data_IF_619965515808
#
_entry.id   IF_619965515808
#
_cell.length_a   1.000
_cell.length_b   1.000
_cell.length_c   1.000
_cell.angle_alpha   90.00
_cell.angle_beta   90.00
_cell.angle_gamma   90.00
#
_symmetry.space_group_name_H-M   'P 1'
#
loop_
_entity.id
_entity.type
_entity.pdbx_description
1 polymer ?
#
# COMPACT_ATOMS: atom_id res chain seq x y z
N UNK A 1 -24.82 26.39 -27.99
CA UNK A 1 -23.52 26.70 -26.60
C UNK A 1 -22.90 25.61 -27.34
N UNK A 2 -21.78 25.70 -28.09
CA UNK A 2 -20.60 24.39 -28.05
C UNK A 2 -19.78 24.16 -27.67
N UNK A 3 -20.21 22.87 -26.31
CA UNK A 3 -19.45 22.32 -25.73
C UNK A 3 -17.88 22.23 -26.01
N UNK A 4 -17.02 22.91 -25.54
CA UNK A 4 -15.60 22.45 -25.25
C UNK A 4 -14.49 21.55 -24.75
N UNK A 5 -14.96 20.50 -25.82
CA UNK A 5 -14.11 19.49 -25.64
C UNK A 5 -12.71 19.45 -25.18
N UNK A 6 -12.29 19.51 -23.79
CA UNK A 6 -11.48 19.22 -22.94
C UNK A 6 -9.95 18.40 -23.47
N UNK A 7 -9.63 18.45 -24.99
CA UNK A 7 -8.29 17.37 -25.33
C UNK A 7 -7.29 16.82 -23.62
N UNK A 8 -7.73 15.90 -23.41
CA UNK A 8 -7.52 15.23 -22.42
C UNK A 8 -5.93 14.48 -22.76
N UNK A 9 -4.62 15.34 -22.96
CA UNK A 9 -3.58 14.94 -23.23
C UNK A 9 -2.98 14.18 -22.07
N UNK A 10 -2.88 12.68 -22.60
CA UNK A 10 -1.69 12.13 -21.82
C UNK A 10 -0.86 12.15 -21.64
N UNK A 11 0.38 12.19 -20.72
CA UNK A 11 2.05 12.40 -20.99
C UNK A 11 2.22 10.83 -20.14
N UNK A 12 1.80 9.97 -19.71
CA UNK A 12 1.86 8.92 -19.43
C UNK A 12 1.42 8.34 -18.15
N UNK A 13 2.45 7.28 -17.27
CA UNK A 13 1.95 6.48 -16.40
C UNK A 13 2.64 5.56 -15.56
N UNK A 14 3.07 5.55 -14.68
CA UNK A 14 3.89 5.05 -14.04
C UNK A 14 3.03 4.56 -12.50
N UNK A 15 3.97 3.36 -11.97
CA UNK A 15 2.94 2.82 -10.99
C UNK A 15 3.72 2.95 -8.89
N UNK A 16 3.24 3.58 -8.51
CA UNK A 16 3.42 4.06 -7.10
C UNK A 16 3.57 2.19 -5.87
N UNK A 17 4.64 1.74 -5.96
CA UNK A 17 4.85 0.84 -4.99
C UNK A 17 4.80 1.60 -2.87
N UNK A 18 4.90 1.34 -2.53
CA UNK A 18 4.60 2.07 -0.80
C UNK A 18 4.60 0.82 0.55
N UNK A 19 5.51 1.19 1.06
CA UNK A 19 5.33 0.62 2.07
C UNK A 19 5.69 1.52 3.26
N UNK A 20 4.28 1.06 4.53
CA UNK A 20 4.21 2.39 5.55
C UNK A 20 4.56 1.61 6.65
N UNK A 21 5.90 2.03 7.35
CA UNK A 21 6.16 1.50 8.66
C UNK A 21 4.87 1.66 9.85
N UNK A 22 4.42 1.18 10.05
CA UNK A 22 3.44 1.59 11.40
C UNK A 22 3.33 1.98 12.61
N UNK A 23 5.02 1.61 12.88
CA UNK A 23 5.49 1.78 14.53
C UNK A 23 5.85 3.69 14.40
N UNK A 24 6.14 4.21 13.12
CA UNK A 24 7.07 5.42 13.51
C UNK A 24 6.06 6.35 11.85
N UNK A 25 5.30 5.85 11.09
CA UNK A 25 4.51 6.26 10.08
C UNK A 25 5.97 6.84 9.09
N UNK A 26 6.94 6.08 8.49
CA UNK A 26 7.88 6.04 7.37
C UNK A 26 7.34 5.62 6.57
N UNK A 27 7.88 6.12 5.16
CA UNK A 27 7.70 5.36 3.91
C UNK A 27 8.21 5.38 3.34
N UNK A 28 8.89 3.93 2.60
CA UNK A 28 9.43 3.34 1.62
C UNK A 28 8.66 3.62 0.26
N UNK A 29 8.88 4.08 -0.48
CA UNK A 29 8.03 3.96 -1.84
C UNK A 29 9.20 4.56 -3.16
N UNK A 30 8.62 4.02 -3.90
CA UNK A 30 9.41 3.85 -5.32
C UNK A 30 8.65 3.58 -6.55
N UNK A 31 8.69 4.42 -7.44
CA UNK A 31 7.90 4.50 -8.74
C UNK A 31 8.83 3.66 -9.99
N UNK A 32 7.38 2.63 -10.39
CA UNK A 32 8.20 1.72 -11.31
C UNK A 32 7.09 1.77 -12.63
N UNK A 33 7.94 1.56 -13.86
CA UNK A 33 6.62 1.60 -15.14
C UNK A 33 5.46 0.49 -15.06
N UNK A 34 5.65 0.01 -14.24
CA UNK A 34 4.55 -1.12 -14.55
C UNK A 34 4.27 -2.38 -13.33
N UNK A 35 2.77 -2.62 -13.11
CA UNK A 35 2.44 -3.48 -11.59
C UNK A 35 2.53 -4.77 -12.02
N UNK A 36 3.95 -5.71 -12.05
CA UNK A 36 4.27 -6.88 -12.59
C UNK A 36 5.21 -7.56 -10.92
N UNK A 37 4.90 -8.85 -11.03
CA UNK A 37 5.84 -9.41 -9.82
C UNK A 37 6.95 -9.51 -10.03
N UNK A 38 7.38 -8.90 -11.35
CA UNK A 38 8.83 -9.16 -11.42
C UNK A 38 9.46 -7.24 -10.28
N UNK A 39 8.44 -6.25 -10.71
CA UNK A 39 8.30 -4.58 -10.17
C UNK A 39 7.97 -4.94 -8.20
N UNK A 40 7.42 -5.57 -8.46
CA UNK A 40 7.11 -6.31 -6.91
C UNK A 40 7.94 -6.92 -6.46
N UNK A 41 8.49 -7.54 -6.99
CA UNK A 41 9.95 -8.47 -6.13
C UNK A 41 11.22 -7.85 -5.87
N UNK A 42 11.20 -6.67 -6.98
CA UNK A 42 12.24 -5.74 -6.70
C UNK A 42 11.77 -4.70 -5.43
N UNK A 43 10.94 -4.26 -5.17
CA UNK A 43 10.50 -3.62 -3.76
C UNK A 43 10.73 -4.57 -2.96
N UNK A 44 10.31 -5.47 -2.83
CA UNK A 44 10.56 -6.22 -1.55
C UNK A 44 11.92 -6.38 -1.12
N UNK A 45 12.79 -6.51 -2.02
CA UNK A 45 14.27 -6.32 -1.80
C UNK A 45 14.20 -5.01 -1.21
N UNK A 46 14.34 -4.30 -1.70
CA UNK A 46 14.16 -2.57 -1.40
C UNK A 46 14.20 -2.29 0.06
N UNK A 47 12.86 -2.95 0.54
CA UNK A 47 12.63 -3.50 1.98
C UNK A 47 13.38 -4.16 2.37
N UNK A 48 13.36 -5.26 2.22
CA UNK A 48 14.57 -6.26 2.82
C UNK A 48 15.91 -6.07 3.11
N UNK A 49 16.40 -4.54 2.14
CA UNK A 49 17.60 -4.72 2.36
C UNK A 49 17.23 -2.71 3.56
N UNK A 50 16.41 -2.51 3.39
CA UNK A 50 16.00 -1.30 4.30
C UNK A 50 15.46 -1.68 5.89
N UNK A 51 15.71 -2.80 6.29
CA UNK A 51 15.82 -3.25 7.26
C UNK A 51 16.35 -3.95 8.11
N UNK A 52 16.86 -3.23 9.44
CA UNK A 52 17.88 -4.43 9.87
C UNK A 52 17.70 -5.84 9.67
N UNK A 53 18.50 -6.74 9.65
CA UNK A 53 18.59 -7.94 9.64
C UNK A 53 18.31 -9.06 10.49
N UNK A 54 18.51 -8.17 11.58
CA UNK A 54 17.83 -8.83 13.13
C UNK A 54 16.55 -8.87 13.24
N UNK A 55 15.63 -8.03 12.69
CA UNK A 55 14.31 -7.94 12.76
C UNK A 55 13.30 -8.64 11.34
N UNK A 56 11.86 -8.94 12.29
CA UNK A 56 10.88 -10.04 11.02
C UNK A 56 10.42 -8.83 10.70
N UNK A 57 10.00 -9.38 9.80
CA UNK A 57 9.15 -8.44 8.78
C UNK A 57 7.60 -8.77 8.80
N UNK A 58 7.02 -8.22 9.15
CA UNK A 58 5.51 -8.52 9.30
C UNK A 58 4.66 -7.75 8.31
N UNK A 59 4.96 -7.72 6.95
CA UNK A 59 4.18 -7.51 5.88
C UNK A 59 2.26 -7.02 5.47
N UNK A 60 1.85 -6.91 5.40
CA UNK A 60 0.65 -6.46 5.57
C UNK A 60 0.35 -6.04 4.19
N UNK A 61 -0.58 -6.97 3.50
CA UNK A 61 -0.71 -6.73 1.46
C UNK A 61 -2.34 -6.80 1.50
N UNK A 62 -2.42 -6.59 0.23
CA UNK A 62 -4.08 -6.89 -0.51
C UNK A 62 -3.51 -7.87 -1.25
N UNK A 63 -4.92 -8.60 -1.41
CA UNK A 63 -4.86 -9.84 -2.16
C UNK A 63 -4.88 -10.00 -3.27
N UNK A 64 -3.90 -9.42 -4.08
CA UNK A 64 -3.57 -8.92 -5.28
C UNK A 64 -2.91 -10.18 -6.23
N UNK A 65 -2.83 -10.78 -7.58
CA UNK A 65 -2.22 -12.07 -7.70
C UNK A 65 -1.17 -11.49 -8.06
N UNK A 66 -0.70 -10.50 -8.47
CA UNK A 66 1.24 -10.09 -8.42
C UNK A 66 1.60 -10.60 -7.13
N UNK A 67 1.29 -10.22 -5.92
CA UNK A 67 1.62 -10.76 -4.29
C UNK A 67 1.52 -12.26 -3.96
N UNK A 68 0.81 -12.80 -4.94
CA UNK A 68 0.43 -14.61 -4.68
C UNK A 68 0.75 -15.13 -5.98
N UNK A 69 2.10 -14.40 -6.51
CA UNK A 69 3.00 -15.13 -8.32
C UNK A 69 3.89 -16.17 -7.42
N UNK A 70 3.77 -17.43 -8.15
CA UNK A 70 4.98 -18.51 -7.78
C UNK A 70 5.99 -17.63 -7.30
N UNK A 71 7.05 -17.17 -8.30
CA UNK A 71 8.28 -16.50 -7.89
C UNK A 71 8.59 -15.65 -7.05
N UNK A 72 7.68 -14.93 -6.10
CA UNK A 72 7.22 -14.00 -4.90
C UNK A 72 7.10 -14.80 -3.99
N UNK A 73 6.36 -16.28 -3.50
CA UNK A 73 6.03 -16.98 -2.86
C UNK A 73 7.39 -17.78 -2.95
N UNK A 74 8.26 -18.09 -3.64
CA UNK A 74 9.52 -18.70 -3.85
C UNK A 74 10.62 -17.84 -3.15
N UNK A 75 10.96 -16.93 -3.54
CA UNK A 75 11.75 -15.68 -2.54
C UNK A 75 11.36 -15.74 -1.36
N UNK A 76 10.01 -15.31 -0.87
CA UNK A 76 9.59 -14.99 0.32
C UNK A 76 10.38 -16.97 1.17
N UNK A 77 10.36 -17.89 0.54
CA UNK A 77 9.98 -19.01 0.96
C UNK A 77 11.77 -19.45 1.36
N UNK A 78 13.14 -18.53 0.84
CA UNK A 78 14.34 -18.59 1.06
C UNK A 78 14.90 -17.35 2.06
N UNK A 79 13.32 -16.88 2.73
CA UNK A 79 13.86 -15.24 4.16
C UNK A 79 12.40 -15.88 5.35
N UNK A 80 13.29 -16.90 6.09
CA UNK A 80 12.30 -16.75 7.22
C UNK A 80 11.75 -15.53 8.16
N UNK A 81 12.77 -14.39 8.27
CA UNK A 81 12.21 -13.54 8.48
C UNK A 81 10.95 -12.38 8.26
N UNK A 82 10.18 -12.91 6.80
CA UNK A 82 9.47 -12.64 6.27
C UNK A 82 8.49 -13.10 6.60
N UNK A 83 7.17 -12.74 6.75
CA UNK A 83 5.60 -13.30 7.45
C UNK A 83 4.74 -12.11 6.67
N UNK A 84 4.24 -13.03 5.49
CA UNK A 84 3.15 -12.37 4.56
C UNK A 84 1.69 -12.43 4.87
N UNK A 85 0.80 -11.36 5.41
CA UNK A 85 -0.40 -11.25 5.94
C UNK A 85 -1.09 -10.94 4.65
N UNK A 86 -2.10 -11.48 4.07
CA UNK A 86 -2.99 -11.11 3.61
C UNK A 86 -5.14 -10.41 3.89
N UNK A 87 -4.80 -9.25 3.81
CA UNK A 87 -6.41 -8.79 4.03
C UNK A 87 -7.14 -9.32 2.98
N UNK A 88 -8.40 -9.77 3.66
CA UNK A 88 -9.69 -9.96 3.17
C UNK A 88 -10.07 -9.32 1.47
N UNK A 89 -10.10 -9.89 0.31
CA UNK A 89 -10.80 -9.24 -0.56
C UNK A 89 -11.65 -8.27 -0.16
N UNK A 90 -11.60 -6.73 -0.77
CA UNK A 90 -12.90 -5.71 -0.25
C UNK A 90 -12.73 -5.14 1.10
N UNK A 91 -11.09 -5.67 1.75
CA UNK A 91 -10.68 -4.88 3.01
C UNK A 91 -9.74 -4.21 2.78
N UNK A 92 -9.29 -3.46 1.92
CA UNK A 92 -8.53 -1.92 1.90
C UNK A 92 -8.27 -1.07 2.67
N UNK A 93 -9.53 -0.61 3.58
CA UNK A 93 -9.69 0.02 4.85
C UNK A 93 -8.81 -0.42 5.95
N UNK A 94 -8.96 -1.30 5.83
CA UNK A 94 -7.71 -2.61 7.27
C UNK A 94 -6.36 -1.58 6.61
N UNK A 95 -6.31 -1.52 5.72
CA UNK A 95 -4.62 -1.25 5.08
C UNK A 95 -4.31 0.13 5.08
N UNK A 96 -3.39 0.83 6.26
CA UNK A 96 -2.79 2.07 6.91
C UNK A 96 -2.23 2.68 5.45
N UNK A 97 -1.76 1.90 4.82
CA UNK A 97 -1.01 2.91 3.81
C UNK A 97 -1.82 3.38 2.38
N UNK A 98 -3.39 2.94 2.70
CA UNK A 98 -4.53 3.91 1.90
C UNK A 98 -4.53 5.45 1.99
N UNK A 99 -4.20 5.52 3.64
CA UNK A 99 -4.03 6.82 3.98
C UNK A 99 -2.60 7.76 3.71
N UNK A 100 -1.74 7.05 3.51
CA UNK A 100 -0.61 7.95 2.78
C UNK A 100 -0.79 8.26 1.38
N UNK A 101 -1.53 7.09 0.59
CA UNK A 101 -1.92 7.07 -0.99
C UNK A 101 -2.76 8.44 -0.68
N UNK A 102 -3.65 8.16 -0.60
CA UNK A 102 -4.84 9.81 -0.18
C UNK A 102 -4.11 10.67 0.10
N UNK A 103 -3.31 11.08 0.88
CA UNK A 103 -2.05 12.45 1.96
C UNK A 103 -1.52 12.87 0.05
N UNK A 104 -0.45 11.88 -0.49
CA UNK A 104 -0.14 12.24 -1.72
C UNK A 104 -0.97 12.30 -2.98
N UNK A 105 -1.97 11.70 -3.07
CA UNK A 105 -2.84 12.44 -4.39
C UNK A 105 -3.34 13.33 -3.87
N UNK A 106 -3.53 13.79 -2.73
CA UNK A 106 -4.26 15.10 -2.83
C UNK A 106 -3.43 16.83 -2.45
N UNK A 107 -2.11 16.25 -1.85
CA UNK A 107 -1.15 17.21 -1.51
C UNK A 107 -0.02 17.23 -2.73
N UNK A 108 -0.23 16.03 -3.30
CA UNK A 108 1.61 16.21 -4.05
C UNK A 108 0.84 15.87 -5.50
N UNK A 109 -0.22 15.08 -6.03
CA UNK A 109 -0.94 14.94 -7.11
C UNK A 109 -1.42 16.07 -8.21
N UNK A 110 -2.83 15.57 -7.33
CA UNK A 110 -4.00 16.38 -7.87
C UNK A 110 -3.94 18.24 -7.73
N UNK A 111 -3.04 18.89 -7.11
CA UNK A 111 -2.46 19.79 -7.31
C UNK A 111 -1.42 20.28 -8.23
N UNK A 112 -1.07 19.16 -8.75
CA UNK A 112 0.04 19.88 -9.58
C UNK A 112 -0.35 19.28 -11.23
N UNK A 113 0.55 20.21 -12.27
CA UNK A 113 0.25 19.86 -13.56
C UNK A 113 1.87 19.11 -13.89
N UNK A 114 1.12 18.39 -14.83
CA UNK A 114 2.67 17.32 -15.05
C UNK A 114 2.63 17.17 -16.44
N UNK A 115 3.87 17.69 -16.98
CA UNK A 115 4.23 17.35 -18.29
C UNK A 115 4.59 16.40 -19.11
N UNK A 116 5.12 15.46 -17.69
CA UNK A 116 5.88 14.29 -18.33
C UNK A 116 6.21 13.38 -17.07
N UNK A 117 5.94 11.95 -17.07
CA UNK A 117 6.23 10.97 -15.96
C UNK A 117 7.16 11.39 -15.08
N UNK A 118 8.61 12.09 -15.46
CA UNK A 118 9.71 12.15 -14.88
C UNK A 118 9.56 13.07 -13.72
N UNK A 119 8.62 14.50 -14.20
CA UNK A 119 8.13 15.51 -13.13
C UNK A 119 7.28 15.17 -11.86
N UNK A 120 6.15 14.07 -12.24
CA UNK A 120 5.14 13.02 -11.53
C UNK A 120 6.15 12.65 -10.58
N UNK A 121 7.25 11.54 -10.61
CA UNK A 121 8.21 10.90 -10.14
C UNK A 121 8.82 11.71 -9.26
N UNK A 122 9.56 13.03 -9.58
CA UNK A 122 10.21 13.45 -8.96
C UNK A 122 9.18 14.47 -7.74
N UNK A 123 8.25 14.88 -8.15
CA UNK A 123 7.26 15.60 -6.93
C UNK A 123 6.92 14.40 -6.08
N UNK A 124 6.68 12.89 -6.42
CA UNK A 124 6.25 11.38 -5.63
C UNK A 124 7.89 11.59 -4.77
N UNK A 125 8.99 11.61 -5.05
CA UNK A 125 10.04 11.52 -4.16
C UNK A 125 10.09 12.54 -3.45
N UNK A 126 10.47 13.99 -3.75
CA UNK A 126 9.80 15.09 -2.78
C UNK A 126 9.46 14.90 -1.52
N UNK A 127 7.98 14.69 -2.43
CA UNK A 127 6.68 14.26 -1.06
C UNK A 127 7.28 13.49 0.13
N UNK A 128 7.35 11.94 -0.47
CA UNK A 128 8.34 11.70 0.17
C UNK A 128 9.36 11.57 1.07
N UNK A 129 9.92 11.88 0.45
CA UNK A 129 11.34 12.63 1.54
C UNK A 129 10.75 14.22 2.41
N UNK A 130 9.83 14.74 2.49
CA UNK A 130 9.00 15.82 2.96
C UNK A 130 8.93 15.31 4.26
N UNK A 131 7.61 14.41 3.98
CA UNK A 131 7.05 13.20 4.69
C UNK A 131 7.74 12.76 5.95
N UNK A 132 8.68 12.36 5.72
CA UNK A 132 10.37 11.07 6.60
C UNK A 132 10.53 11.78 7.21
N UNK A 133 11.11 13.61 7.07
CA UNK A 133 11.43 14.20 8.02
C UNK A 133 10.46 14.59 9.00
N UNK A 134 9.33 13.92 9.43
CA UNK A 134 8.24 14.60 10.14
C UNK A 134 7.48 13.40 10.32
N UNK A 135 7.35 12.31 9.93
CA UNK A 135 6.42 11.47 10.08
C UNK A 135 6.20 11.03 11.83
N UNK A 136 5.23 10.73 11.60
CA UNK A 136 4.40 10.37 12.75
C UNK A 136 3.43 9.03 12.76
N UNK A 137 3.16 7.94 13.27
CA UNK A 137 2.21 7.04 13.34
C UNK A 137 0.77 7.32 12.83
N UNK A 138 0.27 6.62 11.85
CA UNK A 138 -1.01 7.22 11.93
C UNK A 138 -1.67 6.37 12.87
N UNK A 139 -2.68 7.24 13.66
CA UNK A 139 -3.15 7.15 14.65
C UNK A 139 -4.67 5.92 14.00
N UNK A 140 -5.20 5.42 14.35
CA UNK A 140 -6.44 4.67 14.42
C UNK A 140 -7.46 5.33 14.75
N UNK A 141 -8.25 5.48 14.39
CA UNK A 141 -9.57 5.97 15.29
C UNK A 141 -10.49 5.13 15.12
N UNK A 142 -10.73 3.95 14.36
CA UNK A 142 -11.88 3.13 14.26
C UNK A 142 -11.74 2.34 15.51
N UNK A 143 -12.98 2.04 16.66
CA UNK A 143 -12.66 1.00 17.89
C UNK A 143 -12.88 -0.24 16.97
N UNK A 144 -12.91 -0.99 17.80
CA UNK A 144 -12.58 -2.03 17.15
C UNK A 144 -14.14 -3.26 16.88
N UNK A 145 -15.23 -2.72 17.89
CA UNK A 145 -17.04 -2.59 17.43
C UNK A 145 -17.15 -2.02 15.80
N UNK A 146 -16.53 -0.49 15.39
CA UNK A 146 -16.72 0.35 14.41
C UNK A 146 -16.15 -0.72 13.20
N UNK A 147 -14.93 -1.54 13.13
CA UNK A 147 -14.05 -2.39 12.27
C UNK A 147 -15.18 -3.63 11.90
N UNK A 148 -15.35 -4.41 13.36
CA UNK A 148 -16.41 -5.49 13.07
C UNK A 148 -18.02 -5.61 12.46
N UNK A 149 -18.29 -4.03 13.04
CA UNK A 149 -19.82 -4.01 12.34
C UNK A 149 -19.47 -3.74 10.77
N UNK A 150 -18.54 -2.93 10.38
CA UNK A 150 -18.41 -2.84 8.96
C UNK A 150 -17.92 -4.34 8.38
N UNK A 151 -17.11 -5.23 9.12
CA UNK A 151 -17.26 -6.41 8.47
C UNK A 151 -18.13 -7.38 8.43
N UNK A 152 -19.19 -7.28 9.09
CA UNK A 152 -20.17 -7.85 9.78
C UNK A 152 -21.15 -7.54 8.11
N UNK A 153 -21.59 -6.09 8.02
CA UNK A 153 -22.15 -5.83 6.97
C UNK A 153 -21.43 -5.99 5.58
N UNK A 154 -20.29 -6.02 5.14
CA UNK A 154 -19.30 -6.41 4.27
C UNK A 154 -19.40 -8.00 4.06
N UNK A 155 -19.83 -9.32 5.51
CA UNK A 155 -19.99 -10.33 5.07
C UNK A 155 -21.75 -10.35 4.46
N UNK A 156 -22.29 -9.81 5.15
CA UNK A 156 -23.85 -10.50 5.14
C UNK A 156 -23.98 -9.82 3.38
N UNK A 157 -23.47 -9.25 3.20
CA UNK A 157 -23.73 -8.49 1.54
C UNK A 157 -23.66 -9.35 0.75
N UNK A 158 -22.05 -10.30 0.99
CA UNK A 158 -21.38 -11.49 0.36
C UNK A 158 -21.87 -12.69 -0.18
N UNK A 159 -21.99 -13.24 1.34
CA UNK A 159 -22.21 -14.47 1.91
C UNK A 159 -23.78 -15.21 2.25
N UNK A 160 -24.87 -13.79 2.21
CA UNK A 160 -26.22 -14.10 2.82
C UNK A 160 -26.40 -14.90 3.87
N UNK A 161 -25.14 -15.17 4.53
CA UNK A 161 -25.43 -16.47 5.83
C UNK A 161 -24.13 -16.24 6.24
N UNK A 162 -23.78 -15.90 7.70
CA UNK A 162 -22.83 -15.78 8.25
C UNK A 162 -21.94 -16.73 9.08
N UNK A 163 -21.00 -17.00 9.35
CA UNK A 163 -20.54 -17.89 10.40
C UNK A 163 -19.12 -17.51 10.52
N UNK A 164 -18.86 -16.79 11.66
CA UNK A 164 -17.35 -16.03 11.59
C UNK A 164 -16.58 -16.84 12.69
N UNK A 165 -15.45 -17.68 12.88
CA UNK A 165 -14.98 -18.01 13.67
C UNK A 165 -13.18 -16.94 14.65
N UNK A 166 -13.28 -16.91 15.19
CA UNK A 166 -12.46 -15.59 15.91
C UNK A 166 -11.00 -15.81 16.15
N UNK A 167 -9.97 -15.05 16.02
CA UNK A 167 -8.71 -14.83 15.63
C UNK A 167 -8.54 -15.14 17.05
N UNK A 168 -7.45 -16.10 17.49
CA UNK A 168 -6.66 -15.92 19.01
C UNK A 168 -5.87 -14.60 18.91
N UNK A 169 -5.61 -13.88 19.74
CA UNK A 169 -4.49 -12.89 19.99
C UNK A 169 -2.93 -13.65 20.57
N UNK A 170 -1.72 -13.20 19.40
CA UNK A 170 -0.53 -13.40 19.43
C UNK A 170 0.05 -12.21 19.38
N UNK A 171 1.15 -11.81 19.87
CA UNK A 171 2.60 -10.39 20.38
C UNK A 171 2.28 -9.57 19.66
N UNK A 172 2.60 -8.65 20.04
CA UNK A 172 2.69 -7.55 18.92
C UNK A 172 3.76 -7.65 18.06
N UNK A 173 3.86 -7.74 16.60
CA UNK A 173 4.83 -7.63 15.87
C UNK A 173 6.09 -6.65 16.23
N UNK A 174 7.41 -6.72 16.01
CA UNK A 174 8.14 -6.00 15.73
C UNK A 174 8.90 -4.44 14.99
N UNK A 175 8.27 -5.00 14.27
CA UNK A 175 8.30 -4.40 12.26
C UNK A 175 7.03 -4.56 11.65
N UNK A 176 5.93 -4.03 11.50
CA UNK A 176 4.89 -4.19 10.19
C UNK A 176 4.79 -3.24 9.35
N UNK A 177 4.79 -3.52 8.25
CA UNK A 177 4.44 -2.67 7.13
C UNK A 177 3.28 -3.21 6.30
N UNK A 178 2.39 -2.02 5.78
CA UNK A 178 1.44 -2.10 5.10
C UNK A 178 2.23 -1.90 4.00
N UNK A 179 1.61 -2.67 2.55
CA UNK A 179 2.58 -2.84 1.30
C UNK A 179 1.02 -2.59 0.70
N UNK A 180 1.20 -1.50 -0.68
CA UNK A 180 0.00 -1.64 -1.63
C UNK A 180 0.71 -0.67 -2.55
N UNK A 181 0.02 -0.95 -3.82
CA UNK A 181 0.50 -0.35 -5.04
C UNK A 181 -0.48 0.35 -6.14
N UNK A 182 -0.26 1.17 -6.33
CA UNK A 182 -0.64 2.04 -6.96
C UNK A 182 -0.86 2.73 -8.47
N UNK A 183 -1.58 2.18 -9.69
CA UNK A 183 -1.15 2.84 -10.98
C UNK A 183 -1.18 4.42 -10.66
N UNK A 184 -0.50 5.48 -11.43
CA UNK A 184 -0.69 6.84 -11.49
C UNK A 184 -0.94 7.03 -13.16
N UNK A 185 -1.70 8.08 -13.77
CA UNK A 185 -1.70 8.80 -14.83
C UNK A 185 -2.02 10.07 -14.51
N UNK A 186 -1.54 10.22 -15.72
CA UNK A 186 -1.22 11.88 -16.13
C UNK A 186 -1.33 12.22 -17.36
#
# INVERSE_FOLDING_TARGET
VEGVTHDYKRHGTTTLFAALNVLNGAVLATCKPRHRHQEFLSFLREIDTAVPTELDIHCIADNYATHNHPKVKAWLATRPRWHMHFIPTYSSWLNQVERFFSLITDKAIRRGSFTSVKQLVQRIDQFVTAHNKNCRPFKWTATADSILEKLHRLCTRISGTGHYRGVTEHGVPRFASFLRVRPLGI
#
